data_IF_336508991023
#
_entry.id   IF_336508991023
#
_cell.length_a   1.000
_cell.length_b   1.000
_cell.length_c   1.000
_cell.angle_alpha   90.00
_cell.angle_beta   90.00
_cell.angle_gamma   90.00
#
_symmetry.space_group_name_H-M   'P 1'
#
loop_
_entity.id
_entity.type
_entity.pdbx_description
1 polymer ?
2 polymer ?
3 non-polymer ?
4 non-polymer ?
5 water ?
#
loop_
_entity_poly.entity_id
_entity_poly.type
_entity_poly.pdbx_seq_one_letter_code
_entity_poly.pdbx_strand_id
2 'polyribonucleotide' '(GTP)GUCACGCACAGAGCAAACCAUUCGAAAGAGUGGGACGCAAAGCCUCCGGCCUAAACCAUUGCACUCCGGUAGGUAGCGGGGUUAUCGAUGG' ?
#
# COMPACT_ATOMS: atom_id res chain seq x y z
N UNK A 7 -11.45 -10.68 -7.21
CA UNK A 7 -11.15 -9.61 -6.22
C UNK A 7 -9.65 -9.27 -6.10
N UNK A 8 -8.77 -10.29 -5.94
CA UNK A 8 -7.34 -10.01 -5.75
C UNK A 8 -6.67 -9.37 -6.97
N UNK A 9 -5.71 -8.49 -6.70
CA UNK A 9 -4.95 -7.79 -7.74
C UNK A 9 -3.55 -7.45 -7.20
N UNK A 10 -2.61 -7.24 -8.12
CA UNK A 10 -1.22 -6.91 -7.77
C UNK A 10 -1.09 -5.73 -6.79
N UNK A 11 -2.00 -4.77 -6.91
CA UNK A 11 -1.93 -3.55 -6.11
C UNK A 11 -2.87 -3.61 -4.92
N UNK A 12 -2.38 -3.18 -3.76
CA UNK A 12 -3.21 -3.08 -2.56
C UNK A 12 -3.48 -1.63 -2.19
N UNK A 13 -4.71 -1.38 -1.77
CA UNK A 13 -5.18 -0.06 -1.35
C UNK A 13 -5.06 0.05 0.17
N UNK A 14 -4.47 1.13 0.64
CA UNK A 14 -4.24 1.35 2.07
C UNK A 14 -4.72 2.73 2.51
N UNK A 15 -5.78 2.78 3.31
CA UNK A 15 -6.19 4.04 3.94
C UNK A 15 -6.20 3.97 5.46
N UNK A 16 -6.64 5.04 6.11
CA UNK A 16 -6.53 5.21 7.56
C UNK A 16 -5.06 5.47 7.93
N UNK A 17 -4.29 5.89 6.94
CA UNK A 17 -2.89 6.27 7.15
C UNK A 17 -2.85 7.63 7.82
N UNK A 18 -1.81 7.87 8.58
CA UNK A 18 -1.56 9.20 9.15
C UNK A 18 -1.25 10.19 8.02
N UNK A 19 -1.96 11.32 8.04
CA UNK A 19 -1.87 12.31 6.97
C UNK A 19 -0.69 13.27 7.14
N UNK A 20 -0.24 13.42 8.38
CA UNK A 20 0.83 14.35 8.75
C UNK A 20 2.20 13.92 8.22
N UNK A 21 2.27 12.72 7.65
CA UNK A 21 3.55 12.14 7.20
C UNK A 21 3.91 12.65 5.81
N UNK A 22 5.21 12.91 5.62
CA UNK A 22 5.73 13.41 4.34
C UNK A 22 5.69 12.36 3.24
N UNK A 23 5.91 12.80 2.00
CA UNK A 23 5.92 11.92 0.83
C UNK A 23 7.11 10.95 0.86
N UNK A 24 8.30 11.48 1.19
CA UNK A 24 9.54 10.70 1.27
C UNK A 24 9.46 9.65 2.36
N UNK A 25 9.07 10.09 3.56
CA UNK A 25 9.04 9.25 4.74
C UNK A 25 8.03 8.12 4.56
N UNK A 26 6.81 8.49 4.20
CA UNK A 26 5.70 7.54 4.06
C UNK A 26 6.09 6.35 3.20
N UNK A 27 6.64 6.64 2.01
CA UNK A 27 7.11 5.60 1.09
C UNK A 27 8.19 4.71 1.71
N UNK A 28 9.26 5.33 2.23
CA UNK A 28 10.36 4.61 2.87
C UNK A 28 9.85 3.67 3.95
N UNK A 29 8.85 4.13 4.70
CA UNK A 29 8.26 3.38 5.80
C UNK A 29 7.41 2.21 5.31
N UNK A 30 6.63 2.44 4.26
CA UNK A 30 5.83 1.36 3.65
C UNK A 30 6.73 0.32 2.99
N UNK A 31 7.73 0.81 2.24
CA UNK A 31 8.74 -0.01 1.59
C UNK A 31 9.37 -1.00 2.55
N UNK A 32 9.77 -0.50 3.73
CA UNK A 32 10.39 -1.31 4.77
C UNK A 32 9.45 -2.38 5.33
N UNK A 33 8.15 -2.09 5.27
CA UNK A 33 7.14 -2.95 5.86
C UNK A 33 6.72 -4.10 4.95
N UNK A 34 6.43 -3.78 3.69
CA UNK A 34 5.81 -4.75 2.79
C UNK A 34 6.79 -5.58 1.94
N UNK A 35 8.09 -5.39 2.15
CA UNK A 35 9.10 -6.19 1.45
C UNK A 35 9.09 -7.65 1.92
N UNK A 36 8.55 -7.85 3.12
CA UNK A 36 8.38 -9.17 3.73
C UNK A 36 7.51 -10.12 2.90
N UNK A 37 6.80 -9.57 1.92
CA UNK A 37 5.79 -10.31 1.17
C UNK A 37 6.13 -10.51 -0.31
N UNK A 38 7.12 -9.77 -0.77
CA UNK A 38 7.58 -9.87 -2.16
C UNK A 38 8.29 -8.61 -2.59
N UNK A 39 8.52 -8.48 -3.90
CA UNK A 39 9.14 -7.28 -4.42
C UNK A 39 8.10 -6.24 -4.79
N UNK A 40 8.29 -5.03 -4.30
CA UNK A 40 7.44 -3.91 -4.66
C UNK A 40 8.06 -3.16 -5.83
N UNK A 41 7.28 -3.01 -6.90
CA UNK A 41 7.75 -2.31 -8.09
C UNK A 41 7.81 -0.80 -7.82
N UNK A 42 6.69 -0.25 -7.34
CA UNK A 42 6.60 1.14 -6.93
C UNK A 42 5.48 1.37 -5.92
N UNK A 43 5.71 2.31 -5.00
CA UNK A 43 4.71 2.73 -4.02
C UNK A 43 4.14 4.08 -4.45
N UNK A 44 2.83 4.12 -4.65
CA UNK A 44 2.17 5.32 -5.12
C UNK A 44 1.56 6.08 -3.95
N UNK A 45 2.21 7.19 -3.59
CA UNK A 45 1.74 8.05 -2.52
C UNK A 45 1.71 9.49 -3.02
N UNK A 46 0.53 10.09 -2.93
CA UNK A 46 0.35 11.52 -3.17
C UNK A 46 -0.46 12.10 -2.02
N UNK A 47 -0.22 13.36 -1.70
CA UNK A 47 -0.90 14.00 -0.58
C UNK A 47 -1.98 15.00 -1.03
N UNK A 48 -2.50 14.80 -2.24
CA UNK A 48 -3.58 15.64 -2.77
C UNK A 48 -4.85 15.43 -1.99
N UNK A 49 -5.70 16.46 -1.94
CA UNK A 49 -6.95 16.44 -1.17
C UNK A 49 -7.58 15.05 -1.07
N UNK A 50 -7.88 14.44 -2.22
CA UNK A 50 -8.57 13.16 -2.27
C UNK A 50 -7.68 11.97 -1.97
N UNK A 51 -6.37 12.18 -2.02
CA UNK A 51 -5.42 11.08 -1.90
C UNK A 51 -4.66 11.02 -0.59
N UNK A 52 -4.98 11.93 0.33
CA UNK A 52 -4.36 11.96 1.66
C UNK A 52 -4.69 10.66 2.39
N UNK A 53 -3.82 10.30 3.33
CA UNK A 53 -4.04 9.14 4.20
C UNK A 53 -4.36 7.85 3.48
N UNK A 54 -3.88 7.74 2.24
CA UNK A 54 -3.99 6.50 1.48
C UNK A 54 -2.80 6.30 0.55
N UNK A 55 -2.52 5.03 0.25
CA UNK A 55 -1.37 4.66 -0.57
C UNK A 55 -1.70 3.46 -1.45
N UNK A 56 -0.91 3.26 -2.49
CA UNK A 56 -1.03 2.08 -3.35
C UNK A 56 0.31 1.37 -3.47
N UNK A 57 0.32 0.08 -3.17
CA UNK A 57 1.54 -0.72 -3.20
C UNK A 57 1.40 -1.81 -4.26
N UNK A 58 2.27 -1.74 -5.27
CA UNK A 58 2.23 -2.66 -6.40
C UNK A 58 3.28 -3.78 -6.27
N UNK A 59 2.81 -5.02 -6.23
CA UNK A 59 3.65 -6.18 -5.98
C UNK A 59 4.01 -6.97 -7.25
N UNK A 60 5.07 -7.78 -7.14
CA UNK A 60 5.54 -8.61 -8.24
C UNK A 60 4.46 -9.62 -8.64
N UNK A 61 4.03 -10.45 -7.70
CA UNK A 61 2.91 -11.37 -7.93
C UNK A 61 1.70 -11.00 -7.09
N UNK A 62 0.54 -11.50 -7.51
CA UNK A 62 -0.74 -11.23 -6.82
C UNK A 62 -0.75 -11.84 -5.41
N UNK A 63 -0.08 -12.99 -5.26
CA UNK A 63 0.05 -13.67 -3.98
C UNK A 63 0.76 -12.80 -2.95
N UNK A 64 1.78 -12.07 -3.40
CA UNK A 64 2.52 -11.13 -2.55
C UNK A 64 1.57 -10.12 -1.90
N UNK A 65 0.62 -9.65 -2.68
CA UNK A 65 -0.41 -8.73 -2.19
C UNK A 65 -1.34 -9.42 -1.19
N UNK A 66 -1.70 -10.67 -1.48
CA UNK A 66 -2.56 -11.46 -0.60
C UNK A 66 -1.87 -11.70 0.75
N UNK A 67 -0.62 -12.13 0.70
CA UNK A 67 0.19 -12.32 1.91
C UNK A 67 0.20 -11.04 2.74
N UNK A 68 0.51 -9.93 2.08
CA UNK A 68 0.53 -8.61 2.71
C UNK A 68 -0.82 -8.26 3.33
N UNK A 69 -1.88 -8.43 2.54
CA UNK A 69 -3.24 -8.06 2.97
C UNK A 69 -3.72 -8.85 4.18
N UNK A 70 -3.36 -10.13 4.24
CA UNK A 70 -3.89 -11.01 5.28
C UNK A 70 -3.13 -10.94 6.59
N UNK A 71 -1.88 -10.44 6.55
CA UNK A 71 -1.02 -10.41 7.73
C UNK A 71 -0.90 -9.03 8.37
N UNK A 72 -1.32 -8.00 7.65
CA UNK A 72 -1.13 -6.62 8.07
C UNK A 72 -2.43 -5.83 8.27
N UNK A 73 -3.57 -6.52 8.30
CA UNK A 73 -4.84 -5.83 8.47
C UNK A 73 -5.00 -5.32 9.90
N UNK A 74 -5.14 -4.00 10.01
CA UNK A 74 -5.22 -3.35 11.31
C UNK A 74 -3.88 -3.33 12.02
N UNK A 75 -2.81 -3.36 11.25
CA UNK A 75 -1.46 -3.26 11.79
C UNK A 75 -1.18 -1.81 12.18
N UNK A 76 -0.93 -1.57 13.47
CA UNK A 76 -0.69 -0.21 13.97
C UNK A 76 0.58 0.36 13.38
N UNK A 77 0.40 1.26 12.42
CA UNK A 77 1.49 1.88 11.72
C UNK A 77 1.34 3.38 11.91
N UNK A 78 2.29 3.96 12.63
CA UNK A 78 2.29 5.39 12.92
C UNK A 78 1.05 5.77 13.73
N UNK A 79 0.90 5.11 14.90
CA UNK A 79 -0.21 5.34 15.84
C UNK A 79 -1.60 4.96 15.30
N UNK A 80 -1.65 4.45 14.07
CA UNK A 80 -2.92 4.09 13.46
C UNK A 80 -2.90 2.73 12.76
N UNK A 81 -3.83 1.82 13.15
CA UNK A 81 -4.03 0.52 12.50
C UNK A 81 -4.51 0.65 11.05
N UNK A 82 -3.72 0.13 10.13
CA UNK A 82 -3.99 0.25 8.70
C UNK A 82 -5.24 -0.50 8.28
N UNK A 83 -5.88 0.03 7.24
CA UNK A 83 -7.01 -0.62 6.59
C UNK A 83 -6.55 -1.00 5.20
N UNK A 84 -6.36 -2.29 4.98
CA UNK A 84 -5.83 -2.78 3.71
C UNK A 84 -6.91 -3.56 2.94
N UNK A 85 -7.08 -3.20 1.67
CA UNK A 85 -7.90 -3.99 0.76
C UNK A 85 -7.27 -3.96 -0.62
N UNK A 86 -7.66 -4.90 -1.48
CA UNK A 86 -7.16 -4.94 -2.85
C UNK A 86 -7.64 -3.72 -3.63
N UNK A 87 -6.78 -3.20 -4.49
CA UNK A 87 -7.17 -2.17 -5.44
C UNK A 87 -8.16 -2.78 -6.42
N UNK A 88 -9.30 -2.12 -6.60
CA UNK A 88 -10.40 -2.66 -7.40
C UNK A 88 -10.11 -2.65 -8.90
N UNK A 89 -9.18 -1.78 -9.31
CA UNK A 89 -8.74 -1.69 -10.69
C UNK A 89 -7.21 -1.80 -10.74
N UNK A 90 -6.71 -2.51 -11.75
CA UNK A 90 -5.28 -2.73 -11.93
C UNK A 90 -4.54 -1.41 -12.15
N UNK A 91 -3.39 -1.28 -11.51
CA UNK A 91 -2.54 -0.09 -11.66
C UNK A 91 -2.02 0.04 -13.09
N UNK A 92 -1.86 1.29 -13.53
CA UNK A 92 -1.48 1.60 -14.93
C UNK A 92 -0.20 0.92 -15.41
N UNK A 93 0.64 0.51 -14.46
CA UNK A 93 1.87 -0.23 -14.78
C UNK A 93 1.57 -1.68 -15.18
N UNK A 94 0.62 -2.29 -14.47
CA UNK A 94 0.21 -3.67 -14.74
C UNK A 94 -0.60 -3.76 -16.03
N UNK A 95 -1.45 -2.76 -16.26
CA UNK A 95 -2.26 -2.72 -17.47
C UNK A 95 -1.40 -2.52 -18.71
N UNK A 96 -0.08 -2.53 -18.51
CA UNK A 96 0.88 -2.35 -19.60
C UNK A 96 1.99 -3.41 -19.68
X LIG C 1 25.45 45.59 -23.43
X LIG C 1 25.10 46.86 -22.69
X LIG C 1 26.94 45.52 -23.57
X LIG C 1 24.93 44.30 -22.61
X LIG C 1 24.87 43.03 -23.28
X LIG C 1 23.74 42.14 -22.76
X LIG C 1 23.85 42.00 -21.35
X LIG C 1 22.34 42.63 -23.07
X LIG C 1 21.77 41.91 -24.16
X LIG C 1 21.55 42.34 -21.81
X LIG C 1 20.86 41.10 -21.92
X LIG C 1 22.59 42.25 -20.71
X LIG C 1 22.67 43.50 -19.92
X LIG C 1 23.72 44.34 -19.86
X LIG C 1 23.43 45.37 -19.03
X LIG C 1 22.19 45.15 -18.56
X LIG C 1 21.38 45.84 -17.68
X LIG C 1 21.85 47.00 -17.14
X LIG C 1 20.15 45.37 -17.39
X LIG C 1 19.69 44.23 -17.95
X LIG C 1 20.46 43.53 -18.80
X LIG C 1 21.71 43.97 -19.12
X LIG C 1 20.60 42.55 -25.07
X LIG C 1 19.36 42.76 -24.24
X LIG C 1 20.28 41.63 -26.23
X LIG C 1 21.13 43.95 -25.63
X LIG C 1 22.29 43.99 -26.48
X LIG C 1 22.90 45.39 -26.46
X LIG C 1 21.95 46.35 -26.91
X LIG C 1 23.34 45.77 -25.06
X LIG C 1 24.74 45.51 -24.87
X LIG C 1 23.07 47.26 -25.01
X LIG C 1 24.23 48.01 -25.33
X LIG C 1 21.98 47.50 -26.05
X LIG C 1 20.70 47.67 -25.32
X LIG C 1 19.67 46.81 -25.32
X LIG C 1 18.69 47.30 -24.54
X LIG C 1 19.12 48.48 -24.04
X LIG C 1 18.56 49.42 -23.19
X LIG C 1 17.31 49.22 -22.70
X LIG C 1 19.26 50.54 -22.88
X LIG C 1 20.49 50.74 -23.37
X LIG C 1 21.07 49.84 -24.19
X LIG C 1 20.39 48.71 -24.54
X LIG D 1 28.87 48.60 -21.75
#
# INVERSE_FOLDING_TARGET
MAVPETRPNHTIYINNLNEKIKKDELKKSLHAIFSRFGQILDILVSRSLKMRGQAFVIFKEVSSATNALRSMQGFPFYDKPMRIQYAKTDSDIIAKMK
2BA P O1P O2P O5' C5' C4' O4' C3' O3' C2' O2' C1' N9 C8 N7 C5 C6 N6 N1 C2 N3 C4 P1 O1P1 O2P1 O5'1 C5'1 C4'1 O4'1 C3'1 O3'1 C2'1 O2'1 C1'1 N91 C81 N71 C51 C61 N61 N11 C21 N31 C41
MG MG
#
